data_IF_364914369904
#
_entry.id   IF_364914369904
#
_cell.length_a   1.000
_cell.length_b   1.000
_cell.length_c   1.000
_cell.angle_alpha   90.00
_cell.angle_beta   90.00
_cell.angle_gamma   90.00
#
_symmetry.space_group_name_H-M   'P 1'
#
loop_
_entity.id
_entity.type
_entity.pdbx_description
1 polymer ?
#
# COMPACT_ATOMS: atom_id res chain seq x y z
N UNK A 1 -12.35 -56.69 -65.99
CA UNK A 1 -12.36 -55.47 -66.40
C UNK A 1 -13.21 -54.79 -64.89
N UNK A 2 -12.99 -54.51 -63.49
CA UNK A 2 -13.27 -54.72 -62.29
C UNK A 2 -12.73 -53.40 -62.06
N UNK A 3 -13.15 -52.38 -61.19
CA UNK A 3 -12.29 -50.81 -61.46
C UNK A 3 -12.70 -51.07 -59.39
N UNK A 4 -11.67 -51.22 -58.77
CA UNK A 4 -11.43 -51.24 -57.24
C UNK A 4 -11.73 -49.55 -56.86
N UNK A 5 -12.50 -49.22 -56.22
CA UNK A 5 -13.09 -47.72 -55.71
C UNK A 5 -11.77 -47.76 -54.36
N UNK A 6 -11.21 -47.23 -54.44
CA UNK A 6 -10.37 -46.56 -53.24
C UNK A 6 -11.05 -45.53 -52.25
N UNK A 7 -11.70 -46.13 -51.18
CA UNK A 7 -11.84 -45.20 -50.17
C UNK A 7 -11.13 -44.58 -49.60
N UNK A 8 -10.68 -43.23 -49.58
CA UNK A 8 -9.87 -42.29 -48.57
C UNK A 8 -10.91 -41.84 -47.52
N UNK A 9 -10.11 -42.49 -46.20
CA UNK A 9 -10.73 -41.86 -44.69
C UNK A 9 -9.77 -41.26 -44.67
N UNK A 10 -10.66 -40.06 -44.12
CA UNK A 10 -9.69 -38.47 -44.05
C UNK A 10 -10.29 -38.73 -42.52
N UNK A 11 -9.28 -39.19 -41.51
CA UNK A 11 -9.51 -39.26 -40.13
C UNK A 11 -9.16 -37.41 -40.00
N UNK A 12 -10.49 -37.18 -39.00
CA UNK A 12 -10.32 -35.26 -39.15
C UNK A 12 -9.41 -35.67 -37.88
N UNK A 13 -8.10 -35.18 -37.77
CA UNK A 13 -7.50 -34.48 -36.37
C UNK A 13 -8.47 -33.76 -35.77
N UNK A 14 -9.25 -33.57 -34.95
CA UNK A 14 -10.04 -33.26 -34.05
C UNK A 14 -8.66 -32.40 -33.06
N UNK A 15 -8.17 -31.56 -33.63
CA UNK A 15 -7.26 -30.14 -32.05
C UNK A 15 -8.58 -30.15 -31.20
N UNK A 16 -8.35 -30.55 -30.11
CA UNK A 16 -8.93 -30.49 -28.81
C UNK A 16 -8.11 -29.39 -28.49
N UNK A 17 -8.97 -28.18 -28.10
CA UNK A 17 -8.65 -26.37 -28.29
C UNK A 17 -8.68 -26.50 -26.48
N UNK A 18 -8.07 -27.34 -26.02
CA UNK A 18 -7.91 -27.29 -24.29
C UNK A 18 -8.20 -25.68 -24.21
N UNK A 19 -9.18 -25.37 -24.04
CA UNK A 19 -9.27 -24.35 -22.86
C UNK A 19 -8.37 -24.78 -21.42
N UNK A 20 -6.92 -24.03 -21.31
CA UNK A 20 -6.57 -23.96 -20.23
C UNK A 20 -6.99 -23.20 -19.42
N UNK A 21 -7.86 -23.52 -18.48
CA UNK A 21 -8.69 -22.62 -17.34
C UNK A 21 -6.66 -22.35 -17.17
N UNK A 22 -6.89 -20.37 -17.01
CA UNK A 22 -5.61 -20.16 -16.26
C UNK A 22 -5.83 -20.66 -14.53
N UNK A 23 -4.66 -21.21 -14.05
CA UNK A 23 -4.18 -21.92 -12.90
C UNK A 23 -4.39 -20.65 -12.06
N UNK A 24 -5.36 -20.92 -10.85
CA UNK A 24 -5.25 -19.67 -10.09
C UNK A 24 -3.87 -19.08 -9.40
N UNK A 25 -3.96 -17.96 -9.56
CA UNK A 25 -2.30 -17.03 -9.08
C UNK A 25 -1.61 -17.62 -8.26
N UNK A 26 -0.23 -17.44 -8.15
CA UNK A 26 0.38 -17.56 -6.96
C UNK A 26 0.24 -17.80 -5.97
N UNK A 27 0.29 -18.34 -4.71
CA UNK A 27 -0.32 -18.24 -3.58
C UNK A 27 0.57 -16.82 -3.02
N UNK A 28 -0.55 -16.55 -2.23
CA UNK A 28 -0.33 -14.95 -1.43
C UNK A 28 1.10 -15.12 -0.91
N UNK A 29 2.24 -14.42 -1.00
CA UNK A 29 3.35 -14.58 -0.42
C UNK A 29 3.58 -13.24 0.48
N UNK A 30 3.66 -13.61 2.20
CA UNK A 30 3.58 -13.00 2.86
C UNK A 30 5.24 -12.43 3.50
N UNK A 31 5.42 -11.04 3.58
CA UNK A 31 6.97 -11.14 3.64
C UNK A 31 6.95 -9.67 4.63
N UNK A 32 7.88 -10.18 5.65
CA UNK A 32 8.03 -8.76 6.78
C UNK A 32 8.69 -7.50 5.94
N UNK A 33 7.94 -6.00 5.60
CA UNK A 33 8.40 -5.48 5.34
C UNK A 33 9.66 -4.46 5.77
N UNK A 34 9.23 -4.46 7.39
CA UNK A 34 10.41 -4.14 8.52
C UNK A 34 10.94 -5.46 8.96
N UNK A 35 12.45 -4.83 8.93
CA UNK A 35 13.17 -6.42 9.94
C UNK A 35 13.60 -6.44 11.49
N UNK A 36 12.38 -5.79 11.73
CA UNK A 36 12.68 -5.60 13.42
C UNK A 36 14.25 -5.18 13.84
N UNK A 37 15.15 -5.02 13.27
CA UNK A 37 16.55 -4.43 13.69
C UNK A 37 17.07 -3.26 13.50
N UNK A 38 16.43 -2.68 12.16
CA UNK A 38 17.31 -1.37 11.46
C UNK A 38 16.46 -0.79 10.84
N UNK A 39 16.95 0.25 10.07
CA UNK A 39 15.98 1.00 8.59
C UNK A 39 16.71 0.27 7.82
N UNK A 40 17.41 -0.93 7.15
CA UNK A 40 17.72 -1.69 6.06
C UNK A 40 16.54 -1.81 4.92
N UNK A 41 16.48 -1.24 3.96
CA UNK A 41 15.27 -1.63 3.06
C UNK A 41 14.26 0.12 3.07
N UNK A 42 14.80 0.68 4.03
CA UNK A 42 13.91 1.65 4.04
C UNK A 42 14.64 2.99 3.87
N UNK A 43 14.27 4.55 3.26
CA UNK A 43 14.72 5.79 2.74
C UNK A 43 13.81 6.69 3.63
N UNK A 44 14.72 7.59 4.66
CA UNK A 44 14.52 8.85 5.23
C UNK A 44 14.39 10.06 4.21
N UNK A 45 13.55 10.71 3.89
CA UNK A 45 13.32 11.31 2.76
C UNK A 45 13.62 12.79 3.27
N UNK A 46 12.72 13.29 3.96
CA UNK A 46 13.30 14.60 4.89
C UNK A 46 12.73 14.83 5.92
N UNK A 47 13.38 13.91 7.20
CA UNK A 47 13.44 14.39 8.60
C UNK A 47 15.08 13.73 8.78
N UNK A 48 14.72 14.31 10.43
CA UNK A 48 16.24 14.48 11.12
C UNK A 48 17.01 13.63 10.68
N UNK A 49 18.20 12.84 11.40
CA UNK A 49 18.90 11.57 11.13
C UNK A 49 17.95 10.52 12.80
N UNK A 50 17.69 11.30 13.78
CA UNK A 50 17.43 10.80 14.98
C UNK A 50 15.66 10.65 15.18
N UNK A 51 14.95 11.33 13.72
CA UNK A 51 13.51 11.23 14.26
C UNK A 51 13.13 9.63 13.59
N UNK A 52 13.93 9.09 12.85
CA UNK A 52 13.26 7.56 13.20
C UNK A 52 14.34 6.78 13.33
N UNK A 53 13.74 5.92 13.99
CA UNK A 53 15.06 4.80 15.50
C UNK A 53 14.40 3.27 15.37
N UNK A 54 14.56 2.39 15.72
CA UNK A 54 14.37 1.17 15.99
C UNK A 54 14.45 0.79 17.45
N UNK A 55 13.71 0.31 18.08
CA UNK A 55 13.80 0.10 19.64
C UNK A 55 12.72 -1.19 19.71
N UNK A 56 13.37 -1.87 20.57
CA UNK A 56 12.56 -3.27 21.11
C UNK A 56 11.79 -3.88 20.00
N UNK A 57 12.38 -4.06 18.84
CA UNK A 57 11.94 -4.81 17.44
C UNK A 57 10.84 -3.25 16.78
N UNK A 58 10.27 -2.35 17.03
CA UNK A 58 9.59 -1.72 17.03
C UNK A 58 10.02 -0.07 16.24
N UNK A 59 9.60 0.19 14.95
CA UNK A 59 10.17 1.36 14.34
C UNK A 59 9.34 1.99 15.19
N UNK A 60 10.06 3.45 15.43
CA UNK A 60 10.09 4.76 16.40
C UNK A 60 10.03 5.77 15.77
N UNK A 61 8.66 6.86 15.53
CA UNK A 61 9.15 8.05 15.16
C UNK A 61 8.90 9.31 16.25
N UNK A 62 9.55 10.30 16.22
CA UNK A 62 9.67 11.19 17.38
C UNK A 62 8.78 12.01 17.01
N UNK A 63 8.41 12.52 15.25
CA UNK A 63 7.52 13.19 14.30
C UNK A 63 7.98 14.56 14.47
N UNK A 64 9.32 15.00 14.61
CA UNK A 64 9.75 15.99 15.01
C UNK A 64 11.36 16.40 13.94
N UNK A 65 11.32 16.66 12.72
CA UNK A 65 10.91 17.67 12.02
C UNK A 65 9.64 16.26 11.25
N UNK A 66 8.38 16.67 10.99
CA UNK A 66 8.01 16.32 10.02
C UNK A 66 8.19 15.88 8.89
N UNK A 67 8.42 15.01 8.82
CA UNK A 67 7.83 14.07 6.73
C UNK A 67 8.34 12.77 7.30
N UNK A 68 8.86 12.20 6.09
CA UNK A 68 8.57 10.51 6.13
C UNK A 68 9.59 9.46 5.77
N UNK A 69 9.47 8.44 6.56
CA UNK A 69 10.19 7.20 5.91
C UNK A 69 9.56 6.57 5.09
N UNK A 70 10.03 6.03 3.75
CA UNK A 70 9.34 5.04 2.70
C UNK A 70 10.00 4.14 2.74
N UNK A 71 9.85 2.71 2.01
CA UNK A 71 10.13 1.40 1.32
C UNK A 71 11.35 2.27 0.64
N UNK A 72 12.33 1.34 0.26
CA UNK A 72 13.35 1.53 -1.15
C UNK A 72 12.47 1.06 -1.78
N UNK A 73 11.86 -0.14 -1.87
CA UNK A 73 11.20 -0.84 -2.64
C UNK A 73 9.96 -0.15 -3.33
N UNK A 74 9.53 0.23 -4.64
CA UNK A 74 7.97 0.43 -4.87
C UNK A 74 6.75 -0.80 -4.72
N UNK A 75 5.67 -0.77 -4.69
CA UNK A 75 4.70 -1.99 -4.82
C UNK A 75 3.38 -1.31 -5.55
N UNK A 76 3.04 -1.97 -6.09
CA UNK A 76 1.89 -1.82 -7.02
C UNK A 76 0.57 -2.36 -6.53
N UNK A 77 0.44 -3.85 -6.47
CA UNK A 77 -0.16 -4.44 -5.94
C UNK A 77 -0.07 -5.40 -4.63
N UNK A 78 -0.89 -5.13 -3.27
CA UNK A 78 -0.26 -5.89 -2.06
C UNK A 78 -1.65 -5.85 -1.08
N UNK A 79 -1.05 -6.47 -0.01
CA UNK A 79 -1.99 -6.97 1.07
C UNK A 79 -0.81 -6.09 2.00
N UNK A 80 -1.03 -5.05 2.74
CA UNK A 80 -0.20 -5.14 4.17
C UNK A 80 -1.02 -4.78 5.47
N UNK A 81 -0.55 -5.46 6.10
CA UNK A 81 -0.32 -5.64 7.67
C UNK A 81 0.47 -4.99 8.41
N UNK A 82 -0.12 -4.26 9.30
CA UNK A 82 0.53 -3.59 10.30
C UNK A 82 0.09 -3.24 11.58
N UNK A 83 1.51 -2.96 12.95
CA UNK A 83 0.28 -2.54 13.78
C UNK A 83 0.91 -1.23 14.16
N UNK A 84 0.37 -0.52 14.80
CA UNK A 84 0.80 0.64 15.82
C UNK A 84 0.05 1.13 16.74
N UNK A 85 0.60 2.32 17.79
CA UNK A 85 0.11 2.86 18.70
C UNK A 85 0.84 3.90 18.83
N UNK A 86 0.55 5.08 19.52
CA UNK A 86 0.75 6.12 19.83
C UNK A 86 1.09 6.75 21.26
N UNK A 87 2.25 7.03 21.79
CA UNK A 87 2.93 7.21 22.84
C UNK A 87 2.03 8.34 23.80
N UNK A 88 1.88 9.15 23.31
CA UNK A 88 1.24 10.35 23.81
C UNK A 88 0.23 10.95 23.16
N UNK A 89 -0.97 11.57 23.55
CA UNK A 89 -2.42 11.95 23.64
C UNK A 89 -1.74 13.02 22.56
N UNK A 90 -3.41 12.92 21.81
CA UNK A 90 -3.59 13.66 20.27
C UNK A 90 -2.30 13.10 19.50
N UNK A 91 -1.23 12.08 19.12
CA UNK A 91 -0.32 11.59 18.40
C UNK A 91 -1.45 11.68 16.95
N UNK A 92 -0.90 11.85 15.44
CA UNK A 92 -1.24 12.12 14.05
C UNK A 92 0.27 11.74 13.59
N UNK A 93 0.01 10.66 12.78
CA UNK A 93 0.33 10.43 11.62
C UNK A 93 -0.44 9.67 10.37
N UNK A 94 0.52 8.94 9.40
CA UNK A 94 -0.21 8.41 8.06
C UNK A 94 0.64 7.37 7.92
N UNK A 95 0.03 6.45 6.96
CA UNK A 95 0.68 5.74 6.11
C UNK A 95 0.15 5.93 4.84
N UNK A 96 1.32 6.06 3.94
CA UNK A 96 1.15 6.16 2.50
C UNK A 96 0.93 5.40 2.10
N UNK A 97 0.14 5.18 1.23
CA UNK A 97 -0.07 3.91 -0.24
C UNK A 97 -0.24 5.04 -1.22
N UNK A 98 0.27 4.20 -2.56
CA UNK A 98 0.35 4.23 -4.01
C UNK A 98 1.21 5.93 -3.87
N UNK A 99 2.00 5.87 -3.58
CA UNK A 99 2.57 7.38 -2.68
C UNK A 99 3.80 7.49 -4.21
N UNK A 100 3.62 8.92 -4.90
CA UNK A 100 5.19 8.90 -5.04
C UNK A 100 6.43 9.36 -4.19
N UNK A 101 6.26 9.07 -2.66
CA UNK A 101 7.56 8.92 -2.23
C UNK A 101 8.16 9.88 -1.95
N UNK A 102 8.18 11.05 -2.45
CA UNK A 102 8.68 12.33 -1.92
C UNK A 102 7.62 13.30 -1.77
N UNK A 103 8.02 14.79 -1.10
CA UNK A 103 7.22 15.94 -0.86
C UNK A 103 7.18 16.47 -2.71
N UNK A 104 5.91 17.10 -2.57
CA UNK A 104 6.40 18.23 -4.05
C UNK A 104 6.94 19.22 -2.98
N UNK A 105 8.05 19.92 -4.20
CA UNK A 105 8.55 21.39 -3.81
C UNK A 105 7.82 22.37 -2.80
N UNK A 106 7.73 22.09 -1.46
CA UNK A 106 7.30 23.82 -0.34
C UNK A 106 6.81 22.67 0.26
N UNK A 107 6.23 21.48 0.43
CA UNK A 107 5.52 20.93 0.77
C UNK A 107 6.09 19.27 1.96
N UNK A 108 5.81 18.89 2.96
CA UNK A 108 6.21 18.16 3.77
C UNK A 108 5.91 16.98 3.64
N UNK A 109 4.92 16.54 3.18
CA UNK A 109 3.92 15.17 3.09
C UNK A 109 4.06 14.95 1.40
N UNK A 110 3.89 13.77 1.21
CA UNK A 110 3.77 13.31 -0.54
C UNK A 110 2.79 13.31 -0.70
N UNK A 111 2.41 13.23 -2.24
CA UNK A 111 1.53 13.13 -2.86
C UNK A 111 1.44 11.39 -3.14
N UNK A 112 -0.46 10.63 -2.69
CA UNK A 112 -0.64 9.56 -2.46
C UNK A 112 -2.31 9.01 -1.90
N UNK A 113 -2.25 8.46 -1.58
CA UNK A 113 -3.59 7.88 -0.42
C UNK A 113 -2.78 7.75 0.46
N UNK A 114 -3.43 8.31 1.71
CA UNK A 114 -3.18 8.02 2.93
C UNK A 114 -4.14 7.65 3.20
N UNK A 115 -3.58 6.31 4.82
CA UNK A 115 -4.52 5.57 5.49
C UNK A 115 -4.28 6.15 6.93
N UNK A 116 -5.37 7.02 7.29
CA UNK A 116 -4.70 8.10 8.55
C UNK A 116 -4.76 7.07 9.92
N UNK A 117 -3.57 7.57 10.62
CA UNK A 117 -3.35 7.11 12.76
C UNK A 117 -3.85 8.51 13.00
N UNK A 118 -4.61 8.45 13.67
CA UNK A 118 -5.10 9.92 14.71
C UNK A 118 -5.36 9.51 15.93
N UNK A 119 -5.17 9.54 16.88
CA UNK A 119 -5.47 9.57 18.14
C UNK A 119 -6.95 11.10 18.37
N UNK A 120 -8.02 10.38 19.18
CA UNK A 120 -9.25 11.44 19.21
C UNK A 120 -8.59 12.63 20.07
N UNK A 121 -7.97 12.81 20.85
CA UNK A 121 -7.86 14.03 21.83
C UNK A 121 -6.85 14.97 20.57
N UNK A 122 -6.36 14.66 19.71
CA UNK A 122 -5.86 15.88 18.87
C UNK A 122 -7.31 16.28 17.67
N UNK A 123 -8.47 16.57 17.68
CA UNK A 123 -9.43 16.92 17.45
C UNK A 123 -9.88 17.87 18.33
N UNK A 124 -9.65 17.32 19.96
CA UNK A 124 -10.18 18.14 20.88
C UNK A 124 -9.25 19.24 20.94
N UNK A 125 -7.58 19.04 20.84
CA UNK A 125 -6.94 20.02 21.21
C UNK A 125 -6.49 21.05 20.36
N UNK A 126 -6.76 21.13 18.73
CA UNK A 126 -6.80 21.49 17.63
C UNK A 126 -8.33 22.09 17.30
N UNK A 127 -9.23 22.19 18.03
CA UNK A 127 -10.71 22.82 17.85
C UNK A 127 -11.30 22.40 16.65
N UNK A 128 -10.99 20.75 16.25
CA UNK A 128 -11.13 20.36 14.93
C UNK A 128 -12.45 19.32 15.41
N UNK A 129 -13.97 20.04 14.77
CA UNK A 129 -14.99 18.74 14.73
C UNK A 129 -14.76 17.86 13.25
N UNK A 130 -14.47 18.05 12.36
CA UNK A 130 -14.21 17.47 11.04
C UNK A 130 -13.13 17.10 10.73
N UNK A 131 -11.78 16.91 11.66
CA UNK A 131 -10.99 16.25 11.88
C UNK A 131 -11.18 14.84 10.71
N UNK A 132 -10.35 14.30 10.24
CA UNK A 132 -10.00 12.42 9.79
C UNK A 132 -9.95 11.70 11.03
N UNK A 133 -10.25 10.38 10.66
CA UNK A 133 -10.22 9.69 12.19
C UNK A 133 -8.99 8.40 11.55
N UNK A 134 -8.57 8.01 12.27
CA UNK A 134 -7.95 6.50 12.50
C UNK A 134 -8.49 5.49 11.44
N UNK A 135 -8.13 4.90 10.31
CA UNK A 135 -8.17 4.25 9.80
C UNK A 135 -9.27 5.17 8.25
N UNK A 136 -9.40 6.42 8.26
CA UNK A 136 -9.93 6.76 7.02
C UNK A 136 -8.94 6.78 5.79
N UNK A 137 -9.51 6.92 4.60
CA UNK A 137 -8.73 6.62 3.66
C UNK A 137 -8.92 8.05 2.75
N UNK A 138 -7.53 8.79 2.32
CA UNK A 138 -8.23 9.75 1.37
C UNK A 138 -7.05 10.42 0.88
N UNK A 139 -7.28 11.06 -0.21
CA UNK A 139 -6.08 11.06 -1.25
C UNK A 139 -5.48 12.31 -1.17
N UNK A 140 -4.02 12.74 -0.97
CA UNK A 140 -3.04 13.98 -0.91
C UNK A 140 -3.32 14.85 -2.15
N UNK A 141 -3.00 16.18 -2.64
CA UNK A 141 -2.61 16.65 -3.20
C UNK A 141 -3.74 16.41 -4.61
N UNK A 142 -3.61 16.01 -5.95
CA UNK A 142 -4.49 15.73 -6.85
C UNK A 142 -5.34 14.20 -6.96
N UNK A 143 -4.92 13.79 -5.76
CA UNK A 143 -5.09 12.23 -5.94
C UNK A 143 -6.63 12.36 -5.29
N UNK A 144 -7.72 11.68 -6.19
CA UNK A 144 -8.73 11.39 -6.19
C UNK A 144 -9.02 10.17 -6.32
N UNK A 145 -9.87 9.76 -4.69
CA UNK A 145 -10.35 8.40 -4.93
C UNK A 145 -11.99 8.32 -3.83
N UNK A 146 -12.49 7.33 -4.27
CA UNK A 146 -13.52 6.59 -3.35
C UNK A 146 -13.29 5.66 -2.34
N UNK A 147 -13.37 5.48 -1.46
CA UNK A 147 -13.16 4.53 -0.47
C UNK A 147 -14.37 3.63 -0.33
N UNK A 148 -14.79 2.25 -0.05
CA UNK A 148 -15.71 1.29 -0.31
C UNK A 148 -16.83 1.98 1.17
N UNK A 149 -16.31 2.31 2.56
CA UNK A 149 -17.04 2.69 3.27
C UNK A 149 -16.60 4.52 3.46
N UNK A 150 -17.11 5.40 2.88
CA UNK A 150 -16.38 7.12 2.97
C UNK A 150 -17.41 6.83 4.48
N UNK A 151 -16.50 8.35 5.14
CA UNK A 151 -17.16 8.47 6.45
C UNK A 151 -18.28 9.63 6.02
N UNK A 152 -17.36 10.48 5.00
CA UNK A 152 -18.36 11.49 4.40
C UNK A 152 -17.81 11.66 3.12
N UNK A 153 -18.78 12.79 2.01
CA UNK A 153 -17.84 13.68 0.84
C UNK A 153 -16.93 14.69 1.29
N UNK A 154 -15.33 14.41 1.12
CA UNK A 154 -14.96 15.28 1.07
C UNK A 154 -14.06 15.62 -0.29
#
# INVERSE_FOLDING_TARGET
MTRWTGLILCVAAMALCGCQAATSGDPLQVRDLFNGKDLSGWINVNTAPDTWTVKDGTLVCKGQPIGILRTERQYENFVLELEWKHLQAAGNSGVFVWSQGRPPQGQQLPVGVEVQILELEWAVQNNQTDAYVHGEIFGTGDVKIQPDNPRNVR
#
